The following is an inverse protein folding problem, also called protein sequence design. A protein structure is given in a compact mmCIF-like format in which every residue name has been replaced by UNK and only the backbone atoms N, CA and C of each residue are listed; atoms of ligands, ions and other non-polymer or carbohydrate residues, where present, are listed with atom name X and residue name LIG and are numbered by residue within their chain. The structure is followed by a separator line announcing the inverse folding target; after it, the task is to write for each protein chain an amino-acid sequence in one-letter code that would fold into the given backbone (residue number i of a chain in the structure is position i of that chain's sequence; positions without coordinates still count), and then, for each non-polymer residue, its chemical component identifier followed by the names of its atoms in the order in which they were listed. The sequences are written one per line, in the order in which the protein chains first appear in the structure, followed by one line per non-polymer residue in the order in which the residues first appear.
data_IF_885134541130
#
_entry.id   IF_885134541130
#
_cell.length_a   1.000
_cell.length_b   1.000
_cell.length_c   1.000
_cell.angle_alpha   90.00
_cell.angle_beta   90.00
_cell.angle_gamma   90.00
#
_symmetry.space_group_name_H-M   'P 1'
#
loop_
_entity.id
_entity.type
_entity.pdbx_description
1 polymer ?
#
# COMPACT_ATOMS: atom_id res chain seq x y z
N UNK A 1 -4.52 -6.43 8.03
CA UNK A 1 -3.43 -6.55 8.89
C UNK A 1 -2.28 -5.70 8.17
N UNK A 2 -2.01 -6.28 6.97
CA UNK A 2 -1.21 -6.17 5.89
C UNK A 2 -0.82 -5.00 5.62
N UNK A 3 -1.86 -3.89 5.07
CA UNK A 3 -2.11 -2.82 4.69
C UNK A 3 -1.78 -1.77 5.39
N UNK A 4 -2.38 -2.20 7.17
CA UNK A 4 -2.07 -1.19 8.16
C UNK A 4 -0.48 -1.23 8.71
N UNK A 5 0.39 -2.30 8.20
CA UNK A 5 1.95 -2.32 8.83
C UNK A 5 2.38 -1.73 7.58
N UNK A 6 2.42 -1.60 6.46
CA UNK A 6 2.86 -0.89 5.35
C UNK A 6 2.35 0.49 5.37
N UNK A 7 1.47 1.40 5.80
CA UNK A 7 1.02 2.26 6.48
C UNK A 7 2.05 2.90 8.10
N UNK A 8 2.05 1.70 8.82
CA UNK A 8 2.69 2.08 10.36
C UNK A 8 4.11 2.07 9.89
N UNK A 9 4.82 1.37 8.84
CA UNK A 9 5.80 1.27 8.44
C UNK A 9 6.40 2.74 7.49
N UNK A 10 5.41 3.19 6.56
CA UNK A 10 5.30 4.75 6.01
C UNK A 10 5.65 5.86 7.13
N UNK A 11 4.64 5.42 7.93
CA UNK A 11 4.28 6.62 9.30
C UNK A 11 5.61 7.02 9.93
N UNK A 12 6.51 5.63 10.37
CA UNK A 12 7.67 5.83 10.97
C UNK A 12 8.84 6.47 9.90
N UNK A 13 9.11 5.94 8.61
CA UNK A 13 9.72 6.92 7.85
C UNK A 13 9.40 8.29 7.86
N UNK A 14 8.27 8.70 7.79
CA UNK A 14 8.09 10.05 7.72
C UNK A 14 8.03 10.87 9.07
N UNK A 15 7.69 10.59 10.26
CA UNK A 15 7.87 11.06 11.36
C UNK A 15 9.64 11.17 11.54
N UNK A 16 10.19 10.39 11.43
CA UNK A 16 11.93 10.86 11.73
C UNK A 16 12.00 11.39 10.28
N UNK A 17 11.46 11.36 9.27
CA UNK A 17 12.10 12.54 8.23
C UNK A 17 11.42 13.98 8.94
N UNK A 18 10.08 13.77 9.48
CA UNK A 18 10.08 15.09 9.92
C UNK A 18 10.89 15.90 11.19
N UNK A 19 11.17 15.08 11.89
CA UNK A 19 11.64 15.12 12.98
C UNK A 19 13.50 15.34 12.49
N UNK A 20 13.85 15.14 11.45
CA UNK A 20 15.35 15.03 11.28
C UNK A 20 15.61 16.20 9.85
N UNK A 21 14.45 16.75 9.52
CA UNK A 21 14.14 18.05 8.80
C UNK A 21 13.69 19.34 9.65
N UNK A 22 13.26 19.05 10.35
CA UNK A 22 12.83 20.28 11.19
C UNK A 22 13.59 20.67 12.48
N UNK A 23 14.91 19.66 12.98
CA UNK A 23 16.16 19.72 13.15
C UNK A 23 17.31 20.88 12.37
N UNK A 24 17.08 21.28 11.43
CA UNK A 24 17.87 21.70 10.50
C UNK A 24 17.51 23.12 9.59
N UNK A 25 17.44 23.94 9.79
CA UNK A 25 17.19 25.18 9.78
C UNK A 25 17.04 25.75 7.89
N UNK A 26 18.12 24.80 7.44
CA UNK A 26 18.61 24.67 5.75
C UNK A 26 17.86 24.69 5.33
N UNK A 27 17.37 22.89 5.83
CA UNK A 27 16.35 21.79 4.96
C UNK A 27 14.69 22.21 5.24
N UNK A 28 14.91 22.58 6.45
CA UNK A 28 13.21 23.19 6.63
C UNK A 28 12.83 24.04 5.98
N UNK A 29 13.76 25.60 5.66
CA UNK A 29 13.67 26.70 5.21
C UNK A 29 13.37 25.65 3.65
N UNK A 30 13.60 24.92 2.99
CA UNK A 30 13.84 25.14 1.38
C UNK A 30 12.76 24.29 1.13
N UNK A 31 11.86 25.28 -0.24
CA UNK A 31 11.04 25.39 -0.71
C UNK A 31 10.65 23.42 -1.12
N UNK A 32 11.43 22.92 -1.99
CA UNK A 32 11.63 22.06 -2.66
C UNK A 32 11.49 20.77 -1.37
N UNK A 33 11.89 20.82 -0.33
CA UNK A 33 11.94 20.00 1.06
C UNK A 33 10.60 20.35 1.05
N UNK A 34 9.73 20.95 1.41
CA UNK A 34 8.28 21.51 2.10
C UNK A 34 7.15 20.59 1.08
N UNK A 35 8.02 20.39 -0.46
CA UNK A 35 7.02 20.17 -1.39
C UNK A 35 7.04 18.80 -1.17
N UNK A 36 8.38 18.01 -0.95
CA UNK A 36 8.34 16.38 -1.28
C UNK A 36 7.45 16.11 0.06
N UNK A 37 7.84 16.80 1.71
CA UNK A 37 7.06 16.21 2.79
C UNK A 37 5.57 16.80 2.54
N UNK A 38 5.50 17.53 1.92
CA UNK A 38 3.32 17.83 1.43
C UNK A 38 2.78 16.56 0.67
N UNK A 39 3.88 16.38 0.10
CA UNK A 39 3.42 14.64 -1.17
C UNK A 39 3.52 14.13 0.14
N UNK A 40 4.34 13.43 0.69
CA UNK A 40 4.57 12.24 1.76
C UNK A 40 3.20 11.84 2.09
N UNK A 41 2.72 13.58 3.05
CA UNK A 41 1.62 13.61 4.02
C UNK A 41 0.38 13.38 3.01
N UNK A 42 0.32 13.89 2.48
CA UNK A 42 -1.13 13.44 1.21
C UNK A 42 -1.15 12.04 0.90
N UNK A 43 -0.18 11.28 0.82
CA UNK A 43 0.04 9.73 0.51
C UNK A 43 -0.41 9.21 1.79
N UNK A 44 0.23 9.44 2.62
CA UNK A 44 0.26 8.77 4.17
C UNK A 44 -1.46 9.08 4.02
N UNK A 45 -2.36 10.41 4.09
CA UNK A 45 -3.53 10.54 4.85
C UNK A 45 -4.80 9.99 3.67
N UNK A 46 -4.50 9.87 2.13
CA UNK A 46 -5.28 8.80 1.35
C UNK A 46 -5.33 7.54 1.61
N UNK A 47 -3.63 6.89 1.97
CA UNK A 47 -3.97 5.75 2.23
C UNK A 47 -4.43 5.35 3.31
N UNK A 48 -4.46 5.92 4.66
CA UNK A 48 -4.76 5.76 5.65
C UNK A 48 -6.64 6.04 5.70
N UNK A 49 -6.68 7.10 5.10
CA UNK A 49 -8.59 7.14 4.53
C UNK A 49 -9.19 6.16 3.85
N UNK A 50 -8.36 5.62 2.94
CA UNK A 50 -8.95 4.24 1.89
C UNK A 50 -8.98 3.14 3.01
N UNK A 51 -8.04 2.82 4.01
CA UNK A 51 -8.14 2.18 4.87
C UNK A 51 -9.06 2.02 6.26
N UNK A 52 -9.35 3.10 6.74
CA UNK A 52 -10.30 3.37 7.36
C UNK A 52 -11.46 3.03 6.95
N UNK A 53 -11.48 3.54 5.68
CA UNK A 53 -13.33 3.49 5.00
C UNK A 53 -13.14 1.85 4.81
N UNK A 54 -13.06 1.46 4.14
CA UNK A 54 -12.72 -0.60 4.20
C UNK A 54 -12.78 -1.05 5.51
N UNK A 55 -11.97 -1.05 6.25
CA UNK A 55 -12.42 -1.44 7.43
C UNK A 55 -14.09 -0.78 8.00
N UNK A 56 -14.14 -0.04 8.11
CA UNK A 56 -16.05 0.71 8.55
C UNK A 56 -16.58 -0.28 7.48
N UNK A 57 -16.37 -0.32 6.21
CA UNK A 57 -17.46 -1.00 5.57
C UNK A 57 -17.41 -2.61 5.54
N UNK A 58 -16.33 -3.24 6.14
CA UNK A 58 -16.15 -4.82 6.40
C UNK A 58 -17.30 -4.85 7.65
N UNK A 59 -16.46 -3.85 8.68
CA UNK A 59 -17.29 -4.31 10.09
C UNK A 59 -18.74 -4.32 10.27
N UNK A 60 -19.57 -3.34 9.08
CA UNK A 60 -21.24 -3.06 8.45
C UNK A 60 -21.18 -4.27 7.94
N UNK A 61 -20.40 -5.11 7.56
CA UNK A 61 -21.08 -6.48 6.66
C UNK A 61 -21.48 -6.11 5.69
N UNK A 62 -21.02 -4.58 4.56
CA UNK A 62 -20.84 -4.26 3.39
C UNK A 62 -20.75 -6.16 2.05
N UNK A 63 -20.92 -5.48 0.93
CA UNK A 63 -20.82 -7.14 0.11
C UNK A 63 -19.79 -7.35 0.01
N UNK A 64 -19.30 -8.50 0.04
CA UNK A 64 -17.81 -8.65 0.41
C UNK A 64 -16.89 -8.89 -0.70
N UNK A 65 -17.67 -8.74 -1.69
CA UNK A 65 -16.49 -8.62 -3.05
C UNK A 65 -16.08 -7.36 -3.75
N UNK A 66 -17.21 -6.20 -3.15
CA UNK A 66 -17.26 -4.80 -2.89
C UNK A 66 -15.86 -4.46 -1.95
N UNK A 67 -16.07 -4.92 -0.82
CA UNK A 67 -15.36 -4.45 0.27
C UNK A 67 -14.00 -4.84 -0.13
N UNK A 68 -13.22 -6.27 -0.77
CA UNK A 68 -12.60 -7.13 -0.81
C UNK A 68 -11.58 -6.39 -1.89
N UNK A 69 -12.36 -5.46 -2.72
CA UNK A 69 -11.93 -4.67 -4.19
C UNK A 69 -11.11 -3.37 -3.46
N UNK A 70 -12.15 -2.73 -2.19
CA UNK A 70 -11.62 -1.91 -1.68
C UNK A 70 -10.31 -2.29 -0.70
N UNK A 71 -10.37 -3.23 -0.30
CA UNK A 71 -9.56 -3.78 0.30
C UNK A 71 -7.52 -3.79 -0.67
N UNK A 72 -8.04 -4.44 -1.76
CA UNK A 72 -7.12 -4.47 -2.67
C UNK A 72 -6.60 -3.11 -2.89
N UNK A 73 -7.43 -2.11 -3.06
CA UNK A 73 -6.93 -0.50 -3.53
C UNK A 73 -6.40 -0.24 -2.83
N UNK A 74 -6.64 -0.41 -1.04
CA UNK A 74 -6.30 0.25 0.21
C UNK A 74 -4.66 -0.36 0.27
N UNK A 75 -4.67 -1.67 0.31
CA UNK A 75 -3.24 -2.74 -0.16
C UNK A 75 -2.39 -1.68 -1.03
N UNK A 76 -2.60 -1.61 -2.34
CA UNK A 76 -1.76 -0.82 -3.42
C UNK A 76 -1.46 0.95 -2.99
N UNK A 77 -2.52 0.83 -2.41
CA UNK A 77 -1.99 2.70 -1.84
C UNK A 77 -1.09 2.75 -0.94
N UNK A 78 -1.37 1.61 0.13
CA UNK A 78 -0.03 1.59 1.04
C UNK A 78 0.93 1.00 1.03
N UNK A 79 0.97 0.17 -0.13
CA UNK A 79 2.76 -0.35 -0.76
C UNK A 79 3.06 0.83 -1.60
N UNK A 80 2.85 1.75 -2.35
CA UNK A 80 3.19 3.03 -2.42
C UNK A 80 3.49 3.83 -2.27
N UNK A 81 2.91 4.39 -0.52
CA UNK A 81 3.26 5.03 0.25
C UNK A 81 4.66 4.59 1.34
N UNK A 82 4.90 3.10 1.64
CA UNK A 82 5.78 2.33 1.98
C UNK A 82 7.15 2.06 1.20
N UNK A 83 6.96 2.19 0.00
CA UNK A 83 8.10 1.89 -0.94
C UNK A 83 8.41 3.16 -1.51
N UNK A 84 7.73 4.76 -1.49
CA UNK A 84 8.32 5.77 -1.79
C UNK A 84 8.34 6.32 -0.69
N UNK A 85 7.92 6.53 0.41
CA UNK A 85 8.28 7.98 1.53
C UNK A 85 9.61 7.58 1.89
N UNK A 86 10.00 6.29 2.51
CA UNK A 86 11.52 5.72 2.68
C UNK A 86 12.25 6.63 1.58
N UNK A 87 12.05 5.68 0.49
CA UNK A 87 13.07 6.45 -1.03
C UNK A 87 13.12 7.33 -0.83
N UNK A 88 11.76 8.43 -0.97
CA UNK A 88 12.48 9.78 -1.18
C UNK A 88 12.94 10.57 -0.22
N UNK A 89 12.97 9.96 0.54
CA UNK A 89 13.74 10.19 2.30
C UNK A 89 14.98 10.20 2.60
N UNK A 90 15.71 9.46 1.33
CA UNK A 90 17.00 9.50 1.12
C UNK A 90 17.78 10.32 0.03
N UNK A 91 17.28 11.19 -0.95
CA UNK A 91 17.15 12.36 -1.16
C UNK A 91 17.05 13.85 -0.25
N UNK A 92 15.93 13.72 0.97
CA UNK A 92 16.16 14.94 1.47
C UNK A 92 17.12 14.65 2.88
N UNK A 93 17.47 13.54 3.17
CA UNK A 93 18.37 13.32 4.06
C UNK A 93 19.80 13.24 3.74
N UNK A 94 20.22 13.27 2.06
CA UNK A 94 21.71 12.73 1.49
C UNK A 94 22.35 11.38 1.94
N UNK A 95 23.55 12.00 1.56
CA UNK A 95 24.47 10.33 1.78
C UNK A 95 24.53 9.97 3.29
N UNK A 96 24.22 10.67 4.19
CA UNK A 96 23.71 10.37 5.83
C UNK A 96 22.67 9.42 6.05
N UNK A 97 21.66 9.01 5.40
CA UNK A 97 20.70 8.42 5.07
C UNK A 97 21.24 6.66 4.82
N UNK A 98 22.32 6.75 4.31
CA UNK A 98 23.50 5.92 4.21
C UNK A 98 23.55 4.96 5.96
N UNK A 99 24.25 5.78 6.63
CA UNK A 99 24.92 5.36 7.76
C UNK A 99 23.69 5.04 8.54
N UNK A 100 24.18 3.72 8.93
CA UNK A 100 23.40 2.83 9.86
C UNK A 100 22.51 3.56 11.73
N UNK A 101 23.09 4.68 11.87
CA UNK A 101 22.93 5.35 12.77
C UNK A 101 21.67 5.83 12.73
N UNK A 102 21.09 6.20 11.78
CA UNK A 102 19.82 6.60 10.87
C UNK A 102 18.81 5.20 10.27
N UNK A 103 17.50 5.03 10.82
CA UNK A 103 16.35 3.83 10.40
C UNK A 103 16.38 3.75 8.94
N UNK A 104 16.57 4.51 8.03
CA UNK A 104 16.16 4.73 7.16
C UNK A 104 16.23 4.01 5.59
N UNK A 105 17.69 3.48 5.57
CA UNK A 105 18.58 2.34 5.22
C UNK A 105 17.31 0.75 5.73
N UNK A 106 17.55 0.88 7.16
CA UNK A 106 16.57 -0.41 7.67
C UNK A 106 15.30 -0.35 7.07
N UNK A 107 14.65 0.58 7.16
CA UNK A 107 13.25 0.83 6.65
C UNK A 107 12.91 0.58 5.38
N UNK A 108 13.58 0.79 4.46
CA UNK A 108 13.44 0.84 3.26
C UNK A 108 13.63 -1.08 2.56
N UNK A 109 15.13 -1.39 3.32
CA UNK A 109 14.89 -2.85 3.31
C UNK A 109 13.96 -3.95 3.77
N UNK A 110 13.05 -3.54 4.96
CA UNK A 110 11.64 -3.95 5.69
C UNK A 110 10.67 -3.87 4.80
N UNK A 111 10.72 -2.67 4.06
CA UNK A 111 9.27 -2.21 3.15
C UNK A 111 9.56 -3.56 2.09
N UNK A 112 10.45 -3.10 1.22
CA UNK A 112 10.93 -4.21 0.71
C UNK A 112 10.86 -5.89 0.74
N UNK A 113 11.01 -6.10 2.12
CA UNK A 113 10.90 -7.36 2.06
C UNK A 113 9.75 -7.97 2.89
N UNK A 114 8.98 -6.92 3.45
CA UNK A 114 7.31 -7.19 3.13
C UNK A 114 6.51 -7.25 2.37
N UNK A 115 6.71 -6.26 1.36
CA UNK A 115 6.14 -6.22 0.27
C UNK A 115 5.84 -7.33 -0.74
N UNK A 116 6.97 -8.24 -0.85
CA UNK A 116 7.24 -9.21 -1.42
C UNK A 116 5.86 -10.49 -1.16
N UNK A 117 5.48 -10.45 0.01
CA UNK A 117 4.11 -11.75 0.38
C UNK A 117 3.40 -11.46 -0.24
N UNK A 118 2.93 -10.39 -1.02
CA UNK A 118 1.75 -10.45 -2.00
C UNK A 118 2.30 -9.98 -3.04
N UNK A 119 1.76 -10.64 -4.26
CA UNK A 119 2.17 -9.93 -5.81
C UNK A 119 1.00 -8.88 -6.34
N UNK A 120 1.59 -7.59 -6.43
CA UNK A 120 0.79 -6.84 -5.98
C UNK A 120 -0.05 -6.40 -7.48
N UNK A 121 0.39 -6.84 -8.75
CA UNK A 121 0.15 -6.88 -10.02
C UNK A 121 -0.98 -7.49 -10.17
N UNK A 122 -1.17 -8.92 -9.51
CA UNK A 122 -2.46 -9.50 -9.76
C UNK A 122 -3.27 -9.34 -9.19
N UNK A 123 -3.29 -8.29 -7.75
CA UNK A 123 -4.60 -7.95 -7.57
C UNK A 123 -5.07 -6.42 -7.67
N UNK A 124 -4.16 -5.68 -8.52
CA UNK A 124 -4.68 -4.82 -9.25
C UNK A 124 -5.06 -4.83 -10.57
N UNK A 125 -4.81 -6.02 -11.08
CA UNK A 125 -5.07 -6.61 -12.59
C UNK A 125 -7.09 -6.63 -12.18
N UNK A 126 -6.99 -7.31 -11.33
CA UNK A 126 -8.37 -7.50 -10.66
C UNK A 126 -9.46 -6.34 -10.69
N UNK A 127 -8.89 -5.32 -10.39
CA UNK A 127 -9.34 -4.09 -10.07
C UNK A 127 -9.82 -3.32 -11.41
N UNK A 128 -8.81 -3.71 -12.72
CA UNK A 128 -9.01 -3.40 -14.15
C UNK A 128 -9.98 -4.43 -14.48
N UNK A 129 -10.13 -5.62 -14.30
CA UNK A 129 -11.61 -6.21 -14.82
C UNK A 129 -12.73 -5.89 -14.14
N UNK A 130 -13.00 -5.45 -12.93
CA UNK A 130 -13.80 -4.49 -12.23
C UNK A 130 -14.48 -3.62 -12.65
N UNK A 131 -13.31 -2.81 -13.19
CA UNK A 131 -13.56 -1.66 -14.05
C UNK A 131 -14.28 -1.64 -15.11
N UNK A 132 -13.76 -2.99 -15.90
CA UNK A 132 -14.44 -2.95 -17.19
C UNK A 132 -15.72 -3.75 -17.18
N UNK A 133 -16.44 -4.13 -16.28
CA UNK A 133 -17.37 -5.07 -15.99
C UNK A 133 -17.48 -6.26 -15.88
N UNK A 134 -16.63 -6.77 -15.59
CA UNK A 134 -16.16 -8.31 -15.77
C UNK A 134 -16.60 -8.83 -14.33
N UNK A 135 -16.49 -7.76 -13.53
CA UNK A 135 -17.07 -8.49 -12.04
C UNK A 135 -15.70 -8.90 -11.56
N UNK A 136 -16.47 -9.11 -10.27
CA UNK A 136 -14.95 -9.06 -8.89
C UNK A 136 -15.52 -10.76 -7.91
N UNK A 137 -14.82 -11.20 -7.90
CA UNK A 137 -14.90 -12.02 -6.72
C UNK A 137 -13.95 -12.57 -5.12
N UNK A 138 -14.30 -11.77 -3.89
CA UNK A 138 -13.68 -11.77 -3.34
C UNK A 138 -12.84 -13.55 -2.62
N UNK A 139 -13.55 -14.56 -3.31
CA UNK A 139 -13.33 -15.52 -3.28
C UNK A 139 -12.33 -16.24 -4.56
N UNK A 140 -12.46 -15.74 -5.94
CA UNK A 140 -11.88 -16.23 -6.80
C UNK A 140 -9.92 -15.78 -6.82
N UNK A 141 -9.38 -17.18 -7.28
CA UNK A 141 -8.35 -17.70 -6.83
C UNK A 141 -6.90 -16.47 -6.62
N UNK A 142 -6.59 -16.98 -5.60
CA UNK A 142 -5.27 -15.74 -4.84
C UNK A 142 -4.19 -16.25 -5.86
N UNK A 143 -3.55 -15.54 -7.02
CA UNK A 143 -2.70 -15.92 -8.14
C UNK A 143 -1.19 -15.70 -6.88
N UNK A 144 -0.76 -16.97 -6.38
CA UNK A 144 0.67 -17.05 -5.74
C UNK A 144 1.66 -16.93 -6.96
N UNK A 145 2.90 -16.64 -6.49
CA UNK A 145 3.90 -16.74 -7.07
C UNK A 145 4.22 -17.97 -8.21
N UNK A 146 3.79 -19.26 -7.22
CA UNK A 146 4.07 -20.48 -7.68
C UNK A 146 2.64 -21.07 -8.26
N UNK A 147 2.95 -21.55 -9.62
CA UNK A 147 2.05 -21.68 -10.77
C UNK A 147 1.39 -23.04 -9.99
N UNK A 148 0.47 -23.05 -9.36
CA UNK A 148 -0.59 -24.36 -9.30
C UNK A 148 -1.16 -24.60 -10.32
N UNK A 149 -0.84 -25.71 -11.19
CA UNK A 149 -1.35 -26.71 -11.98
C UNK A 149 -3.06 -25.98 -12.36
N UNK A 150 -3.44 -25.45 -13.41
CA UNK A 150 -5.08 -25.35 -13.21
C UNK A 150 -6.08 -26.45 -13.31
N UNK A 151 -6.37 -26.51 -11.92
CA UNK A 151 -7.07 -27.87 -11.66
C UNK A 151 -8.71 -27.53 -11.82
N UNK A 152 -9.52 -27.48 -12.73
CA UNK A 152 -10.90 -27.28 -12.78
C UNK A 152 -11.90 -27.01 -11.86
N UNK A 153 -11.78 -25.58 -11.58
CA UNK A 153 -12.99 -24.59 -10.92
C UNK A 153 -13.88 -24.52 -11.80
N UNK A 154 -14.63 -25.49 -12.25
CA UNK A 154 -16.23 -25.28 -13.04
C UNK A 154 -17.10 -24.62 -11.55
N UNK A 155 -17.15 -23.37 -12.06
CA UNK A 155 -18.42 -22.42 -11.59
C UNK A 155 -19.51 -22.87 -12.22
N UNK A 156 -20.21 -23.63 -11.95
CA UNK A 156 -21.53 -23.74 -12.13
C UNK A 156 -22.62 -22.67 -12.03
N UNK A 157 -23.03 -22.07 -13.31
CA UNK A 157 -23.91 -21.46 -13.26
C UNK A 157 -25.42 -21.70 -12.55
N UNK A 158 -25.68 -21.59 -11.72
CA UNK A 158 -27.36 -21.40 -11.06
C UNK A 158 -27.99 -21.06 -11.94
N UNK A 159 -28.30 -21.17 -12.81
CA UNK A 159 -29.54 -21.21 -13.66
C UNK A 159 -31.14 -21.12 -12.70
N UNK A 160 -31.68 -19.87 -12.89
CA UNK A 160 -32.78 -19.73 -12.20
C UNK A 160 -34.01 -20.36 -13.03
N UNK A 161 -34.63 -20.88 -12.60
CA UNK A 161 -36.16 -21.40 -13.52
C UNK A 161 -36.93 -21.30 -14.17
N UNK A 162 -37.62 -21.96 -14.52
CA UNK A 162 -38.96 -21.57 -15.43
C UNK A 162 -39.18 -23.17 -15.92
#
# INVERSE_FOLDING_TARGET
AYASNHLGSAQGAFDFLIEYIGSRPDLSGSEAVRVKLGQMDARLFAARSCLRSTAARLDRGDDPDECEADAVRTMHLAKDAVLSIPYEGFDLVGARACHERYPLGQMMRDARTFTLHFRDDLYVERLAQLALGNGFSAKGGRGGSTPFEEGSGATGQATAGA
#
